data_IF_699352935226
#
_entry.id   IF_699352935226
#
_cell.length_a   1.000
_cell.length_b   1.000
_cell.length_c   1.000
_cell.angle_alpha   90.00
_cell.angle_beta   90.00
_cell.angle_gamma   90.00
#
_symmetry.space_group_name_H-M   'P 1'
#
loop_
_entity.id
_entity.type
_entity.pdbx_description
1 polymer ?
#
# COMPACT_ATOMS: atom_id res chain seq x y z
N UNK A 1 -23.22 3.91 23.72
CA UNK A 1 -23.72 2.79 23.20
C UNK A 1 -22.52 1.83 22.47
N UNK A 2 -21.83 0.85 22.84
CA UNK A 2 -20.95 0.55 21.81
C UNK A 2 -21.69 -0.04 20.68
N UNK A 3 -21.64 0.14 18.99
CA UNK A 3 -21.90 0.16 18.35
C UNK A 3 -21.32 -1.71 18.29
N UNK A 4 -22.09 -2.20 17.62
CA UNK A 4 -21.59 -3.87 16.85
C UNK A 4 -20.39 -3.24 16.21
N UNK A 5 -19.72 -4.08 16.65
CA UNK A 5 -18.13 -4.08 15.49
C UNK A 5 -18.99 -4.74 14.15
N UNK A 6 -19.30 -3.50 13.09
CA UNK A 6 -19.27 -4.14 11.89
C UNK A 6 -18.46 -4.59 11.28
N UNK A 7 -18.66 -6.39 11.07
CA UNK A 7 -18.06 -7.50 10.43
C UNK A 7 -17.09 -6.85 8.71
N UNK A 8 -16.31 -5.74 9.22
CA UNK A 8 -15.54 -4.69 8.21
C UNK A 8 -14.32 -6.18 7.60
N UNK A 9 -14.39 -6.27 6.26
CA UNK A 9 -13.58 -7.63 5.40
C UNK A 9 -12.45 -6.85 5.82
N UNK A 10 -10.67 -7.91 6.23
CA UNK A 10 -9.66 -7.58 6.37
C UNK A 10 -9.26 -6.35 5.59
N UNK A 11 -9.51 -6.83 4.71
CA UNK A 11 -9.04 -6.40 3.17
C UNK A 11 -10.11 -5.18 2.76
N UNK A 12 -9.82 -3.65 2.55
CA UNK A 12 -11.14 -2.64 1.93
C UNK A 12 -11.33 -2.59 0.95
N UNK A 13 -9.80 -2.39 0.20
CA UNK A 13 -9.88 -2.28 -1.69
C UNK A 13 -8.63 -3.00 -2.12
N UNK A 14 -8.96 -3.25 -3.25
CA UNK A 14 -8.04 -3.35 -4.35
C UNK A 14 -8.05 -2.43 -5.33
N UNK A 15 -7.43 -1.77 -5.96
CA UNK A 15 -7.14 -0.73 -6.85
C UNK A 15 -6.06 -0.79 -7.28
N UNK A 16 -6.32 -0.09 -8.64
CA UNK A 16 -4.67 0.45 -9.75
C UNK A 16 -4.82 1.79 -10.03
N UNK A 17 -3.29 1.96 -9.89
CA UNK A 17 -2.87 3.22 -10.21
C UNK A 17 -1.90 3.58 -10.88
N UNK A 18 -2.37 4.30 -11.83
CA UNK A 18 -1.62 4.47 -13.29
C UNK A 18 -0.71 5.93 -13.21
N UNK A 19 -0.19 6.54 -14.62
CA UNK A 19 0.89 7.89 -14.36
C UNK A 19 -0.06 8.25 -15.78
N UNK A 20 -0.64 9.37 -15.45
CA UNK A 20 -0.93 10.27 -16.73
C UNK A 20 -0.10 11.65 -16.80
N UNK A 21 -0.16 11.61 -17.85
CA UNK A 21 1.33 12.85 -18.50
C UNK A 21 1.31 14.14 -18.04
N UNK A 22 -0.27 14.65 -18.14
CA UNK A 22 -0.74 15.69 -17.43
C UNK A 22 -1.10 16.49 -16.18
N UNK A 23 -1.84 14.74 -15.47
CA UNK A 23 -2.41 14.75 -14.01
C UNK A 23 -1.76 13.99 -13.30
N UNK A 24 -0.28 13.47 -13.41
CA UNK A 24 0.10 13.11 -12.89
C UNK A 24 -0.80 11.26 -12.13
N UNK A 25 -0.01 10.76 -10.79
CA UNK A 25 -0.93 9.21 -10.35
C UNK A 25 -2.16 10.13 -10.34
N UNK A 26 -2.86 8.72 -10.85
CA UNK A 26 -4.44 8.45 -10.52
C UNK A 26 -4.82 7.49 -10.40
N UNK A 27 -5.83 6.97 -9.36
CA UNK A 27 -6.96 6.03 -9.19
C UNK A 27 -7.67 5.66 -10.27
N UNK A 28 -7.18 4.78 -11.46
CA UNK A 28 -7.67 4.49 -12.29
C UNK A 28 -9.01 3.61 -12.25
N UNK A 29 -8.77 2.69 -11.30
CA UNK A 29 -9.86 1.12 -10.92
C UNK A 29 -9.66 0.92 -9.05
N UNK A 30 -10.93 0.74 -8.69
CA UNK A 30 -11.29 0.37 -7.28
C UNK A 30 -12.81 -0.31 -7.19
N UNK A 31 -11.78 -1.61 -5.91
CA UNK A 31 -12.83 -2.45 -5.51
C UNK A 31 -13.06 -3.01 -4.32
N UNK A 32 -14.08 -2.53 -3.37
CA UNK A 32 -15.27 -2.22 -3.73
C UNK A 32 -14.64 -0.38 -4.07
N UNK A 33 -15.37 0.50 -4.75
CA UNK A 33 -15.36 1.62 -4.99
C UNK A 33 -14.53 2.64 -3.60
N UNK A 34 -13.72 3.21 -3.65
CA UNK A 34 -13.05 4.37 -2.87
C UNK A 34 -14.43 5.09 -2.52
N UNK A 35 -14.84 5.52 -3.28
CA UNK A 35 -16.54 6.59 -2.79
C UNK A 35 -17.47 5.41 -3.14
N UNK A 36 -18.35 5.28 -1.80
CA UNK A 36 -19.90 4.66 -2.25
C UNK A 36 -20.79 4.83 -2.95
N UNK A 37 -21.24 4.24 -3.77
CA UNK A 37 -22.31 4.71 -4.63
C UNK A 37 -21.22 5.34 -6.09
N UNK A 38 -20.52 4.95 -6.55
CA UNK A 38 -19.34 5.53 -7.24
C UNK A 38 -19.16 4.61 -8.38
N UNK A 39 -18.93 4.97 -9.22
CA UNK A 39 -18.16 3.84 -10.33
C UNK A 39 -17.07 2.98 -10.10
N UNK A 40 -16.29 3.26 -9.10
CA UNK A 40 -15.17 3.10 -8.80
C UNK A 40 -13.50 3.72 -9.37
N UNK A 41 -13.96 4.38 -10.57
CA UNK A 41 -13.07 4.30 -11.39
C UNK A 41 -12.86 6.58 -11.48
N UNK A 42 -11.26 6.28 -11.53
CA UNK A 42 -10.86 8.07 -11.61
C UNK A 42 -11.40 8.92 -10.52
N UNK A 43 -11.04 8.24 -9.40
CA UNK A 43 -11.84 8.76 -8.35
C UNK A 43 -11.18 8.82 -6.93
N UNK A 44 -10.80 9.41 -6.17
CA UNK A 44 -10.23 9.15 -4.68
C UNK A 44 -11.11 10.09 -3.25
N UNK A 45 -11.49 9.85 -2.66
CA UNK A 45 -11.68 10.17 -1.57
C UNK A 45 -10.37 11.44 -1.09
N UNK A 46 -11.15 13.41 -0.40
CA UNK A 46 -10.19 13.77 -0.05
C UNK A 46 -9.45 13.81 0.85
N UNK A 47 -9.74 13.32 2.09
CA UNK A 47 -8.52 12.33 2.64
C UNK A 47 -7.60 11.52 2.39
N UNK A 48 -7.76 11.03 0.89
CA UNK A 48 -6.83 10.26 0.59
C UNK A 48 -5.98 10.64 -0.97
N UNK A 49 -6.09 12.32 -0.73
CA UNK A 49 -5.87 12.72 -2.29
C UNK A 49 -4.29 12.08 -2.04
N UNK A 50 -3.71 12.15 -1.36
CA UNK A 50 -2.10 11.38 -1.80
C UNK A 50 -1.95 9.92 -1.74
N UNK A 51 -2.62 9.28 -1.86
CA UNK A 51 -3.02 7.49 -2.16
C UNK A 51 -2.65 7.61 -3.58
N UNK A 52 -2.58 8.02 -4.66
CA UNK A 52 -1.89 7.71 -6.09
C UNK A 52 -0.57 8.31 -5.81
N UNK A 53 0.09 9.29 -5.30
CA UNK A 53 1.28 9.16 -5.26
C UNK A 53 2.18 8.45 -4.91
N UNK A 54 1.37 8.33 -2.95
CA UNK A 54 2.24 6.95 -2.37
C UNK A 54 2.12 5.66 -2.96
N UNK A 55 0.86 5.17 -3.56
CA UNK A 55 1.08 3.72 -4.26
C UNK A 55 1.37 4.00 -5.35
N UNK A 56 2.33 4.83 -6.49
CA UNK A 56 2.80 4.76 -6.98
C UNK A 56 3.98 6.30 -6.95
N UNK A 57 5.15 5.68 -6.15
CA UNK A 57 6.14 6.67 -6.19
C UNK A 57 7.04 7.36 -6.81
N UNK A 58 7.30 8.51 -6.99
CA UNK A 58 8.30 9.09 -7.62
C UNK A 58 9.65 8.16 -7.93
N UNK A 59 10.00 8.54 -8.91
CA UNK A 59 11.36 7.44 -9.64
C UNK A 59 10.93 6.29 -9.61
N UNK A 60 9.91 5.30 -9.43
CA UNK A 60 9.25 4.18 -9.94
C UNK A 60 9.82 3.61 -11.08
N UNK A 61 9.32 4.67 -12.00
CA UNK A 61 10.60 4.49 -13.84
C UNK A 61 11.77 3.62 -13.54
N UNK A 62 12.10 4.02 -12.48
CA UNK A 62 13.88 3.75 -12.64
C UNK A 62 13.97 1.62 -12.48
N UNK A 63 12.72 1.35 -12.27
CA UNK A 63 13.05 -0.02 -11.87
C UNK A 63 11.53 -0.78 -12.99
N UNK A 64 11.92 -2.17 -13.06
CA UNK A 64 10.73 -3.08 -13.27
C UNK A 64 9.75 -3.22 -12.29
N UNK A 65 10.29 -3.81 -11.32
CA UNK A 65 9.36 -3.71 -10.67
C UNK A 65 10.14 -3.14 -9.09
N UNK A 66 8.69 -2.86 -8.36
CA UNK A 66 9.43 -2.67 -6.98
C UNK A 66 8.19 -2.83 -5.60
N UNK A 67 8.07 -2.82 -4.42
CA UNK A 67 6.96 -2.82 -3.47
C UNK A 67 7.35 -1.53 -2.07
N UNK A 68 5.62 -0.83 -1.87
CA UNK A 68 6.05 0.38 -1.10
C UNK A 68 4.87 -0.08 -0.53
N UNK A 69 5.48 -0.36 1.19
CA UNK A 69 4.11 -0.25 1.71
C UNK A 69 3.98 1.54 3.03
N UNK A 70 2.51 1.67 3.01
CA UNK A 70 1.88 2.93 3.34
C UNK A 70 1.09 3.08 4.24
N UNK A 71 0.49 4.00 4.97
CA UNK A 71 -0.29 4.20 5.83
C UNK A 71 -1.10 5.36 5.37
N UNK A 72 -2.48 5.31 5.27
CA UNK A 72 -3.44 6.73 5.17
C UNK A 72 -4.55 6.94 6.70
N UNK A 73 -4.86 7.97 6.55
CA UNK A 73 -5.33 8.23 7.96
C UNK A 73 -7.09 7.24 7.52
N UNK A 74 -7.26 6.66 8.79
CA UNK A 74 -8.91 6.48 8.86
C UNK A 74 -9.84 7.73 8.04
N UNK A 75 -11.14 7.44 7.54
CA UNK A 75 -11.57 8.76 6.55
C UNK A 75 -12.75 8.60 7.85
N UNK A 76 -13.02 7.78 8.84
CA UNK A 76 -14.42 7.67 10.13
C UNK A 76 -13.99 8.10 11.59
N UNK A 77 -12.38 7.16 11.73
CA UNK A 77 -11.77 6.95 12.67
C UNK A 77 -10.52 7.88 13.33
N UNK A 78 -10.52 9.24 13.70
CA UNK A 78 -9.23 9.93 13.35
C UNK A 78 -8.00 9.02 14.38
N UNK A 79 -8.22 8.61 15.15
CA UNK A 79 -6.93 7.75 15.36
C UNK A 79 -6.11 6.23 14.73
N UNK A 80 -7.79 5.62 13.85
CA UNK A 80 -7.30 4.78 13.15
C UNK A 80 -6.21 4.80 11.82
N UNK A 81 -5.49 4.13 11.50
CA UNK A 81 -4.65 3.81 10.36
C UNK A 81 -5.58 2.77 9.30
N UNK A 82 -5.16 3.20 7.94
CA UNK A 82 -5.16 2.34 6.67
C UNK A 82 -3.80 1.71 6.30
N UNK A 83 -3.71 0.56 6.40
CA UNK A 83 -2.55 0.06 5.74
C UNK A 83 -2.47 -0.32 4.34
N UNK A 84 -1.53 0.40 3.38
CA UNK A 84 -1.26 0.03 2.08
C UNK A 84 -0.39 -0.97 1.43
N UNK A 85 -0.53 -1.48 0.56
CA UNK A 85 0.86 -2.35 -0.14
C UNK A 85 0.42 -2.03 -1.53
N UNK A 86 1.51 -1.79 -1.68
CA UNK A 86 0.97 -1.06 -3.45
C UNK A 86 2.57 -2.01 -4.42
N UNK A 87 2.35 -2.52 -5.49
CA UNK A 87 3.15 -3.65 -6.42
C UNK A 87 3.08 -3.00 -7.57
N UNK A 88 4.49 -2.26 -7.90
CA UNK A 88 4.31 -1.44 -9.12
C UNK A 88 5.27 -2.05 -9.81
N UNK A 89 4.63 -2.06 -11.33
CA UNK A 89 5.51 -2.68 -12.38
C UNK A 89 5.16 -1.79 -13.74
N UNK A 90 6.66 -2.04 -14.39
CA UNK A 90 6.84 -1.33 -16.16
C UNK A 90 6.90 -2.60 -16.87
N UNK A 91 6.13 -2.24 -17.82
CA UNK A 91 5.50 -2.99 -19.08
C UNK A 91 5.84 -1.85 -20.74
N UNK A 92 6.36 -2.62 -21.22
CA UNK A 92 6.93 -2.40 -22.45
C UNK A 92 5.49 -2.02 -23.37
N UNK A 93 5.58 -1.06 -24.08
CA UNK A 93 4.44 -0.97 -24.89
C UNK A 93 3.96 -1.84 -25.71
N UNK A 94 5.35 -2.75 -26.63
CA UNK A 94 4.96 -3.39 -27.15
C UNK A 94 4.01 -4.96 -26.76
N UNK A 95 4.32 -5.22 -25.78
CA UNK A 95 3.76 -6.22 -24.98
C UNK A 95 1.79 -5.84 -24.48
N UNK A 96 1.44 -4.32 -24.78
CA UNK A 96 0.19 -4.18 -24.20
C UNK A 96 -0.42 -4.44 -25.96
N UNK A 97 -1.64 -5.01 -25.34
CA UNK A 97 -3.09 -5.77 -26.44
C UNK A 97 -3.21 -4.49 -26.88
N UNK A 98 -4.05 -3.69 -25.57
CA UNK A 98 -4.71 -2.47 -26.18
C UNK A 98 -3.82 -1.39 -25.98
N UNK A 99 -3.57 -0.61 -26.96
CA UNK A 99 -2.79 0.45 -27.35
C UNK A 99 -3.86 1.96 -27.20
N UNK A 100 -3.75 2.91 -25.89
CA UNK A 100 -4.07 3.98 -26.44
C UNK A 100 -3.39 4.99 -27.02
N UNK A 101 -3.87 6.20 -27.35
CA UNK A 101 -3.29 7.69 -28.12
C UNK A 101 -2.41 8.47 -27.03
N UNK A 102 -2.63 8.08 -25.57
CA UNK A 102 -2.13 8.59 -24.82
C UNK A 102 -0.52 7.90 -24.25
N UNK A 103 -0.58 7.03 -25.03
CA UNK A 103 1.26 6.26 -24.76
C UNK A 103 2.08 6.98 -25.65
N UNK A 104 2.58 8.33 -24.82
CA UNK A 104 3.75 8.59 -25.47
C UNK A 104 5.02 7.85 -25.00
N UNK A 105 5.25 7.23 -24.61
CA UNK A 105 6.35 6.55 -24.18
C UNK A 105 6.62 5.24 -24.26
N UNK A 106 8.04 4.73 -24.51
CA UNK A 106 7.82 3.28 -24.61
C UNK A 106 8.16 2.27 -23.52
N UNK A 107 7.18 2.68 -22.48
CA UNK A 107 6.71 1.72 -21.23
C UNK A 107 5.77 2.68 -20.48
N UNK A 108 4.62 1.58 -20.10
CA UNK A 108 3.93 1.82 -19.24
C UNK A 108 4.11 1.46 -17.36
N UNK A 109 3.74 2.57 -16.91
CA UNK A 109 3.74 2.49 -15.11
C UNK A 109 2.42 2.25 -14.36
N UNK A 110 1.77 0.97 -13.98
CA UNK A 110 1.02 1.07 -13.02
C UNK A 110 1.39 0.68 -11.76
N UNK A 111 0.90 0.56 -10.91
CA UNK A 111 0.88 -0.35 -9.47
C UNK A 111 -0.60 -0.91 -9.12
N UNK A 112 -0.63 -2.18 -8.94
CA UNK A 112 -1.83 -2.70 -8.02
C UNK A 112 -1.52 -2.45 -6.24
N UNK A 113 -2.48 -2.16 -5.76
CA UNK A 113 -2.31 -1.58 -4.63
C UNK A 113 -3.64 -2.07 -3.61
N UNK A 114 -3.49 -2.35 -2.34
CA UNK A 114 -4.46 -3.20 -1.49
C UNK A 114 -4.64 -1.86 -0.38
N UNK A 115 -5.69 -1.82 0.25
CA UNK A 115 -5.85 -0.83 1.22
C UNK A 115 -6.18 -1.91 2.58
N UNK A 116 -5.99 -1.95 3.66
CA UNK A 116 -6.50 -3.33 4.93
C UNK A 116 -6.85 -2.55 5.77
N UNK A 117 -7.52 -3.15 6.54
CA UNK A 117 -7.61 -2.71 8.10
C UNK A 117 -6.63 -3.26 9.25
N UNK A 118 -5.80 -4.24 8.85
CA UNK A 118 -4.33 -4.85 9.41
C UNK A 118 -2.90 -4.57 8.99
N UNK A 119 -1.69 -4.46 9.61
CA UNK A 119 -0.81 -4.01 9.25
C UNK A 119 -0.03 -5.50 8.95
N UNK A 120 -1.12 -6.16 7.97
CA UNK A 120 0.12 -7.30 7.92
C UNK A 120 0.62 -7.14 6.16
N UNK A 121 1.48 -5.92 6.00
CA UNK A 121 1.92 -6.00 5.00
C UNK A 121 2.97 -7.09 4.06
N UNK A 122 4.03 -7.39 4.72
CA UNK A 122 4.43 -8.64 3.91
C UNK A 122 3.71 -10.05 3.74
N UNK A 123 2.50 -10.06 4.20
CA UNK A 123 1.78 -10.83 3.99
C UNK A 123 0.46 -10.80 2.55
N UNK A 124 0.02 -9.51 2.66
CA UNK A 124 -0.09 -9.20 1.12
C UNK A 124 0.53 -8.22 0.14
N UNK A 125 1.66 -8.56 0.60
CA UNK A 125 2.63 -8.02 -0.30
C UNK A 125 3.30 -9.92 -1.08
N UNK A 126 3.24 -10.74 -0.82
CA UNK A 126 3.62 -12.14 -1.40
C UNK A 126 2.32 -12.36 -2.14
N UNK A 127 0.55 -12.02 -1.80
CA UNK A 127 0.03 -12.50 -2.58
C UNK A 127 -0.48 -11.46 -3.63
N UNK A 128 -0.51 -10.20 -3.47
CA UNK A 128 -0.38 -8.79 -4.36
C UNK A 128 0.88 -8.87 -5.29
N UNK A 129 1.99 -9.33 -4.88
CA UNK A 129 3.03 -9.35 -6.08
C UNK A 129 2.56 -10.65 -7.54
N UNK A 130 2.12 -11.64 -6.94
CA UNK A 130 1.41 -12.82 -8.13
C UNK A 130 0.27 -12.10 -8.72
N UNK A 131 -0.97 -11.21 -8.13
CA UNK A 131 -1.77 -10.61 -8.37
C UNK A 131 -1.41 -9.63 -9.39
N UNK A 132 -0.83 -8.87 -9.34
CA UNK A 132 -0.01 -7.69 -10.20
C UNK A 132 0.94 -8.63 -11.24
N UNK A 133 1.26 -9.29 -10.92
CA UNK A 133 2.43 -9.96 -12.50
C UNK A 133 1.29 -10.71 -13.15
N UNK A 134 0.39 -11.16 -12.66
CA UNK A 134 -0.95 -12.20 -13.76
C UNK A 134 -1.22 -11.05 -14.21
N UNK A 135 -2.15 -9.68 -13.70
CA UNK A 135 -2.79 -8.73 -14.05
C UNK A 135 -1.93 -8.14 -15.12
N UNK A 136 -0.68 -7.99 -15.02
CA UNK A 136 0.05 -7.01 -15.96
C UNK A 136 0.56 -7.87 -17.13
N UNK A 137 0.89 -9.20 -16.91
CA UNK A 137 0.79 -10.32 -18.18
C UNK A 137 -0.49 -10.21 -19.05
N UNK A 138 -1.75 -9.90 -18.45
CA UNK A 138 -2.98 -10.34 -19.60
C UNK A 138 -2.52 -9.01 -20.71
N UNK A 139 -2.22 -7.94 -20.45
CA UNK A 139 -1.95 -6.79 -21.98
C UNK A 139 -2.86 -6.17 -21.95
N UNK A 140 -3.94 -6.18 -21.15
CA UNK A 140 -5.28 -5.60 -21.00
C UNK A 140 -5.53 -4.91 -19.58
N UNK A 141 -5.42 -3.93 -19.52
CA UNK A 141 -5.64 -2.95 -18.58
C UNK A 141 -6.98 -2.87 -18.02
N UNK A 142 -8.38 -3.20 -18.83
CA UNK A 142 -9.29 -2.95 -18.59
C UNK A 142 -10.17 -4.34 -18.21
N UNK A 143 -9.45 -5.32 -17.98
CA UNK A 143 -10.13 -6.20 -17.40
C UNK A 143 -9.62 -6.73 -15.86
N UNK A 144 -10.59 -5.69 -15.44
CA UNK A 144 -10.44 -5.62 -14.02
C UNK A 144 -11.37 -6.67 -12.83
N UNK A 145 -11.94 -7.67 -13.42
CA UNK A 145 -12.63 -8.80 -13.07
C UNK A 145 -11.61 -10.09 -12.12
N UNK A 146 -9.85 -9.47 -12.61
CA UNK A 146 -9.55 -10.57 -11.96
C UNK A 146 -8.82 -9.78 -10.46
N UNK A 147 -8.88 -8.64 -10.51
CA UNK A 147 -8.72 -7.89 -9.20
C UNK A 147 -10.02 -8.12 -8.32
N UNK A 148 -11.17 -7.83 -8.86
CA UNK A 148 -12.54 -8.48 -8.04
C UNK A 148 -12.46 -9.62 -7.76
N UNK A 149 -12.38 -10.88 -8.51
CA UNK A 149 -11.97 -12.07 -7.97
C UNK A 149 -10.58 -11.90 -6.72
N UNK A 150 -9.91 -11.65 -6.58
CA UNK A 150 -8.62 -11.50 -6.23
C UNK A 150 -8.93 -10.63 -4.49
N UNK A 151 -9.81 -9.64 -4.73
CA UNK A 151 -10.33 -9.56 -3.59
C UNK A 151 -11.24 -10.34 -2.37
N UNK A 152 -12.29 -10.68 -3.66
CA UNK A 152 -13.11 -11.56 -2.86
C UNK A 152 -11.77 -12.82 -2.07
N UNK A 153 -11.13 -13.65 -2.76
CA UNK A 153 -10.64 -14.39 -2.19
C UNK A 153 -9.20 -14.58 -1.30
N UNK A 154 -8.89 -13.00 -1.40
CA UNK A 154 -7.86 -12.68 0.02
C UNK A 154 -8.83 -12.57 1.31
N UNK A 155 -10.02 -11.25 0.88
CA UNK A 155 -10.88 -12.05 2.47
C UNK A 155 -11.48 -13.09 2.86
N UNK A 156 -12.01 -14.20 2.13
CA UNK A 156 -12.21 -14.95 2.50
C UNK A 156 -10.88 -16.24 2.84
N UNK A 157 -10.17 -15.73 2.64
CA UNK A 157 -8.96 -17.00 3.31
C UNK A 157 -8.29 -15.94 4.67
N UNK A 158 -8.50 -14.37 4.64
CA UNK A 158 -8.32 -13.80 5.72
C UNK A 158 -9.19 -13.98 7.15
N UNK A 159 -10.50 -14.08 6.71
CA UNK A 159 -12.00 -14.28 7.60
C UNK A 159 -11.59 -15.72 7.90
N UNK A 160 -11.65 -16.88 7.11
CA UNK A 160 -11.42 -17.80 8.05
C UNK A 160 -9.79 -18.03 8.62
N UNK A 161 -8.87 -17.18 8.71
CA UNK A 161 -7.30 -17.83 9.35
C UNK A 161 -7.83 -16.05 10.39
N UNK A 162 -8.32 -15.82 10.56
CA UNK A 162 -9.13 -14.96 12.25
C UNK A 162 -9.23 -15.29 13.36
N UNK A 163 -10.06 -16.37 12.54
CA UNK A 163 -10.45 -17.34 13.92
C UNK A 163 -9.45 -18.65 14.44
N UNK A 164 -8.30 -17.82 14.13
CA UNK A 164 -7.06 -19.38 14.12
C UNK A 164 -5.58 -19.06 14.40
N UNK A 165 -4.72 -17.93 13.94
CA UNK A 165 -4.14 -16.96 14.75
C UNK A 165 -3.36 -15.79 13.92
N UNK A 166 -4.07 -14.56 14.23
CA UNK A 166 -3.34 -13.39 13.55
C UNK A 166 -1.82 -12.85 13.74
N UNK A 167 -1.31 -13.73 14.88
CA UNK A 167 0.32 -13.12 15.32
C UNK A 167 1.39 -13.11 13.97
N UNK A 168 0.96 -14.37 12.92
CA UNK A 168 1.87 -14.62 12.00
C UNK A 168 2.18 -14.02 11.20
N UNK A 169 0.72 -12.99 10.63
CA UNK A 169 0.58 -12.63 9.26
C UNK A 169 2.01 -11.11 9.90
N UNK A 170 1.58 -10.74 10.56
CA UNK A 170 2.21 -8.95 11.27
C UNK A 170 3.92 -9.08 10.59
N UNK A 171 4.61 -10.58 10.99
CA UNK A 171 6.36 -10.97 10.39
C UNK A 171 6.38 -11.06 9.56
N UNK A 172 5.53 -11.40 8.29
CA UNK A 172 6.02 -11.91 6.99
C UNK A 172 6.40 -11.32 6.05
N UNK A 173 7.70 -11.55 6.06
CA UNK A 173 9.31 -10.85 5.13
C UNK A 173 10.07 -10.05 6.01
N UNK A 174 9.63 -10.12 7.22
CA UNK A 174 10.64 -9.10 8.27
C UNK A 174 11.67 -10.29 9.09
N UNK A 175 12.74 -9.95 8.57
CA UNK A 175 13.83 -10.44 9.24
C UNK A 175 15.01 -9.50 10.06
N UNK A 176 14.59 -9.82 11.36
CA UNK A 176 15.60 -9.07 12.21
C UNK A 176 16.88 -9.32 12.03
N UNK A 177 16.84 -10.58 12.00
CA UNK A 177 18.38 -11.18 11.62
C UNK A 177 19.33 -10.53 10.75
N UNK A 178 18.42 -10.03 9.22
CA UNK A 178 19.19 -9.59 7.97
C UNK A 178 19.49 -8.01 8.87
N UNK A 179 18.18 -7.94 9.14
CA UNK A 179 18.37 -6.12 9.49
C UNK A 179 19.67 -5.60 10.51
N UNK A 180 20.03 -6.25 11.51
CA UNK A 180 21.03 -6.49 12.39
C UNK A 180 22.81 -6.87 11.54
N UNK A 181 22.66 -7.91 10.65
CA UNK A 181 23.77 -7.99 10.01
C UNK A 181 23.82 -7.00 8.87
N UNK A 182 23.12 -6.82 8.58
CA UNK A 182 23.21 -5.20 7.37
C UNK A 182 24.25 -4.26 7.94
N UNK A 183 22.78 -3.55 9.40
CA UNK A 183 23.28 -2.35 9.58
C UNK A 183 23.66 -2.54 11.06
N UNK A 184 23.92 -3.44 11.58
CA UNK A 184 25.42 -3.76 12.63
C UNK A 184 24.87 -2.84 14.03
N UNK A 185 25.71 -2.08 14.77
CA UNK A 185 25.06 -0.98 15.49
C UNK A 185 24.55 0.15 15.20
N UNK A 186 24.07 0.21 13.63
CA UNK A 186 23.38 1.11 13.64
C UNK A 186 21.57 1.00 13.76
N UNK A 187 21.71 -0.77 13.47
CA UNK A 187 20.35 -0.98 14.08
C UNK A 187 20.11 -0.77 15.66
N UNK A 188 20.98 -0.47 16.62
CA UNK A 188 21.01 -0.10 18.15
C UNK A 188 20.51 1.68 18.04
N UNK A 189 21.36 2.27 17.25
CA UNK A 189 20.79 4.15 16.67
C UNK A 189 19.78 4.48 16.41
N UNK A 190 19.36 3.62 15.10
CA UNK A 190 18.46 3.63 14.85
C UNK A 190 16.98 3.11 15.57
N UNK A 191 16.98 2.11 16.55
CA UNK A 191 16.15 1.96 17.84
C UNK A 191 16.09 2.83 18.81
N UNK A 192 16.91 3.32 19.14
CA UNK A 192 16.97 4.65 20.15
C UNK A 192 16.19 6.05 19.70
N UNK A 193 16.96 6.53 18.07
CA UNK A 193 15.86 7.02 17.80
C UNK A 193 14.30 7.19 18.17
N UNK A 194 14.10 5.92 17.78
CA UNK A 194 12.50 5.84 17.69
C UNK A 194 12.05 6.14 18.75
N UNK A 195 12.40 5.01 19.71
CA UNK A 195 11.93 5.32 21.44
C UNK A 195 12.32 6.68 21.84
N UNK A 196 13.37 7.78 21.37
CA UNK A 196 13.38 9.05 21.87
C UNK A 196 12.27 9.67 21.22
N UNK A 197 11.43 9.46 20.08
CA UNK A 197 10.23 10.28 19.31
C UNK A 197 11.11 11.16 18.49
N UNK A 198 12.69 10.79 17.87
CA UNK A 198 13.04 11.63 17.12
C UNK A 198 11.93 12.16 15.78
N UNK A 199 12.48 12.98 15.06
CA UNK A 199 12.09 13.46 13.60
C UNK A 199 13.38 12.70 12.84
N UNK A 200 12.78 11.64 11.83
CA UNK A 200 13.98 10.72 11.29
C UNK A 200 13.01 10.98 9.75
N UNK A 201 14.15 11.29 9.15
CA UNK A 201 13.78 10.84 7.78
C UNK A 201 14.57 10.16 7.11
N UNK A 202 13.92 8.71 6.51
CA UNK A 202 14.67 7.58 5.65
C UNK A 202 14.37 7.91 4.24
N UNK A 203 15.34 7.81 3.51
CA UNK A 203 15.38 7.73 1.69
C UNK A 203 16.75 6.69 1.45
N UNK A 204 16.19 5.82 0.30
CA UNK A 204 16.87 5.09 -0.59
C UNK A 204 15.68 4.28 -1.68
N UNK A 205 16.53 3.46 -2.34
CA UNK A 205 16.15 3.05 -3.32
C UNK A 205 16.81 1.78 -3.81
N UNK A 206 15.78 0.57 -4.10
CA UNK A 206 14.41 0.46 -4.38
C UNK A 206 13.95 0.52 -2.62
N UNK A 207 12.48 1.05 -2.50
CA UNK A 207 11.70 1.37 -1.49
C UNK A 207 11.35 0.92 -0.47
N UNK A 208 11.20 -0.96 -1.07
CA UNK A 208 11.10 -1.82 -0.16
C UNK A 208 11.81 -1.87 0.89
N UNK A 209 12.80 -2.12 0.93
CA UNK A 209 13.95 -2.60 1.59
C UNK A 209 13.95 -1.41 2.58
N UNK A 210 13.08 -0.38 2.53
CA UNK A 210 13.10 1.07 3.57
C UNK A 210 11.88 0.45 3.96
N UNK A 211 11.13 0.47 3.71
CA UNK A 211 9.33 -0.21 4.34
C UNK A 211 10.09 -1.34 5.17
N UNK A 212 10.81 -2.38 4.93
CA UNK A 212 11.09 -3.35 5.68
C UNK A 212 11.60 -2.93 6.57
N UNK A 213 12.81 -2.42 6.85
CA UNK A 213 13.72 -1.25 7.94
C UNK A 213 13.24 -0.88 9.02
N UNK A 214 11.88 -0.13 8.42
CA UNK A 214 11.14 0.69 9.03
C UNK A 214 9.99 -0.53 9.99
N UNK A 215 9.59 -1.43 9.37
CA UNK A 215 8.28 -2.30 10.33
C UNK A 215 9.25 -3.03 10.88
N UNK A 216 10.77 -3.28 10.77
CA UNK A 216 11.32 -4.68 11.38
C UNK A 216 12.21 -3.44 12.75
N UNK A 217 12.32 -2.39 12.30
CA UNK A 217 12.55 -1.53 13.71
C UNK A 217 11.53 -1.33 14.66
N UNK A 218 10.54 -1.28 13.88
CA UNK A 218 8.94 -0.88 14.87
C UNK A 218 8.67 -2.55 15.48
N UNK A 219 9.04 -3.21 15.01
CA UNK A 219 9.08 -4.81 15.68
C UNK A 219 9.50 -5.39 16.92
N UNK A 220 10.56 -4.28 17.29
CA UNK A 220 11.31 -4.31 18.11
C UNK A 220 10.31 -4.00 19.43
N UNK A 221 9.38 -3.66 19.26
CA UNK A 221 8.31 -3.17 20.10
C UNK A 221 7.44 -3.97 20.35
N UNK A 222 7.55 -4.72 21.57
CA UNK A 222 6.34 -5.27 21.67
C UNK A 222 5.11 -5.32 20.92
N UNK A 223 4.30 -6.05 20.51
CA UNK A 223 2.99 -6.05 19.84
C UNK A 223 2.74 -4.77 19.33
N UNK A 224 3.60 -3.95 18.94
CA UNK A 224 3.30 -2.45 18.20
C UNK A 224 2.63 -3.01 16.84
N UNK A 225 3.17 -3.67 16.41
CA UNK A 225 2.55 -4.12 14.84
C UNK A 225 1.23 -4.93 15.27
N UNK A 226 1.01 -5.49 16.40
CA UNK A 226 -0.28 -5.96 16.30
C UNK A 226 -1.89 -4.77 16.90
N UNK A 227 -1.27 -3.90 17.29
CA UNK A 227 -1.73 -2.54 17.86
C UNK A 227 -2.29 -1.73 16.32
N UNK A 228 -1.70 -1.59 15.83
CA UNK A 228 -1.84 -1.37 14.25
C UNK A 228 -1.22 0.13 14.02
N UNK A 229 -0.41 0.53 14.88
CA UNK A 229 0.37 1.50 14.68
C UNK A 229 -0.73 3.07 15.01
N UNK A 230 -1.47 3.01 15.86
CA UNK A 230 -2.58 3.85 16.19
C UNK A 230 -1.87 4.84 15.81
N UNK A 231 -2.36 6.17 15.46
CA UNK A 231 -1.91 7.44 14.94
C UNK A 231 -0.76 7.58 14.16
N UNK A 232 -0.40 6.63 13.70
CA UNK A 232 0.80 6.59 12.78
C UNK A 232 0.74 7.63 10.98
N UNK A 233 -0.69 7.51 10.80
CA UNK A 233 -1.28 8.78 9.85
C UNK A 233 -2.27 10.08 10.24
N UNK A 234 -2.27 9.90 11.54
CA UNK A 234 -3.24 11.72 11.96
C UNK A 234 -2.44 12.75 11.61
N UNK A 235 -2.76 13.14 10.77
CA UNK A 235 -2.09 14.56 9.85
C UNK A 235 -3.18 15.33 10.69
N UNK A 236 -2.81 16.03 11.99
CA UNK A 236 -3.05 17.49 12.21
C UNK A 236 -2.82 18.98 11.25
N UNK A 237 -3.43 18.84 10.26
CA UNK A 237 -3.10 19.60 8.97
C UNK A 237 -2.99 21.22 9.82
N UNK A 238 -1.88 22.16 10.43
CA UNK A 238 -2.12 23.11 10.58
C UNK A 238 -2.60 24.39 10.49
N UNK A 239 -3.01 24.22 9.23
CA UNK A 239 -3.43 24.77 7.99
C UNK A 239 -4.59 23.92 7.06
N UNK A 240 -5.37 24.36 6.91
CA UNK A 240 -6.25 23.62 5.59
C UNK A 240 -5.43 23.00 4.93
N UNK A 241 -5.29 21.99 4.17
CA UNK A 241 -4.10 22.01 3.30
C UNK A 241 -4.95 22.84 1.94
N UNK A 242 -4.11 23.47 1.40
CA UNK A 242 -4.75 24.27 0.35
C UNK A 242 -5.40 23.52 -0.65
N UNK A 243 -6.48 24.27 -1.30
CA UNK A 243 -6.91 23.32 -2.61
C UNK A 243 -5.95 23.88 -3.88
N UNK A 244 -5.30 22.53 -4.14
CA UNK A 244 -4.86 22.51 -5.46
C UNK A 244 -5.33 22.65 -6.37
N UNK A 245 -4.95 23.86 -7.61
CA UNK A 245 -5.39 24.64 -8.70
C UNK A 245 -5.93 23.15 -9.76
#
# INVERSE_FOLDING_TARGET
>A
MASEPENKPPILHILVVGFHHKLGCQVEFSHPPLISGSTGRNECPSGWKYLPTLALPDGSHNFAEDTVFFNLPSLYEPAESIYGVSCYRQIRVEKLKIRTADLTRSTVQKSVCILARLPIYGYIEVKLALIADAFFDQGDFSGTELLVKAYQQLNACLQDDESRRPLRHFHVGLSLREIVLHWRHKTLMLFKLMLLQRRVVCFGSPVRQMCVLILGMASLVPRLLEKGFQEVACVRTSRPLSPMP
#
